data_IF_407500523510
#
_entry.id   IF_407500523510
#
_cell.length_a   1.000
_cell.length_b   1.000
_cell.length_c   1.000
_cell.angle_alpha   90.00
_cell.angle_beta   90.00
_cell.angle_gamma   90.00
#
_symmetry.space_group_name_H-M   'P 1'
#
loop_
_entity.id
_entity.type
_entity.pdbx_description
1 polymer ?
#
# COMPACT_ATOMS: atom_id res chain seq x y z
N UNK A 1 7.07 15.68 3.88
CA UNK A 1 8.24 14.74 4.16
C UNK A 1 7.05 13.69 4.18
N UNK A 2 7.68 12.26 3.36
CA UNK A 2 6.93 11.36 2.91
C UNK A 2 7.02 10.31 4.87
N UNK A 3 5.31 9.40 4.60
CA UNK A 3 5.29 8.84 5.88
C UNK A 3 5.58 7.31 5.37
N UNK A 4 6.27 6.88 6.02
CA UNK A 4 6.17 5.24 5.85
C UNK A 4 4.75 4.41 6.48
N UNK A 5 3.98 3.56 5.65
CA UNK A 5 3.21 3.04 5.78
C UNK A 5 3.19 1.70 6.83
N UNK A 6 4.46 1.41 7.15
CA UNK A 6 4.40 0.87 8.39
C UNK A 6 4.56 0.93 9.56
N UNK A 7 4.67 2.62 9.90
CA UNK A 7 4.11 3.26 11.21
C UNK A 7 2.52 3.11 11.32
N UNK A 8 2.03 2.67 10.45
CA UNK A 8 0.34 2.65 10.65
C UNK A 8 -0.14 1.10 10.87
N UNK A 9 0.71 0.07 10.72
CA UNK A 9 0.42 -1.19 11.67
C UNK A 9 -0.91 -1.46 11.96
N UNK A 10 -1.66 -2.06 11.45
CA UNK A 10 -2.79 -2.74 12.29
C UNK A 10 -2.08 -3.45 13.40
N UNK A 11 -3.06 -3.35 14.56
CA UNK A 11 -2.83 -4.40 15.37
C UNK A 11 -3.81 -5.75 15.06
N UNK A 12 -3.44 -6.09 15.80
CA UNK A 12 -4.31 -8.10 15.83
C UNK A 12 -5.91 -8.13 15.76
N UNK A 13 -6.13 -6.76 16.40
CA UNK A 13 -7.69 -6.99 16.13
C UNK A 13 -8.43 -6.18 15.18
N UNK A 14 -7.40 -5.19 14.85
CA UNK A 14 -8.00 -4.39 13.49
C UNK A 14 -7.80 -4.98 12.26
N UNK A 15 -6.96 -6.23 12.44
CA UNK A 15 -6.96 -7.11 11.21
C UNK A 15 -8.27 -7.88 10.75
N UNK A 16 -8.10 -8.50 12.09
CA UNK A 16 -9.29 -9.71 12.18
C UNK A 16 -10.70 -8.82 12.13
N UNK A 17 -11.03 -7.86 12.88
CA UNK A 17 -12.20 -7.18 12.76
C UNK A 17 -12.58 -5.84 11.73
N UNK A 18 -13.22 -6.13 10.44
CA UNK A 18 -13.63 -5.39 9.54
C UNK A 18 -14.05 -3.42 9.92
N UNK A 19 -14.58 -3.60 11.00
CA UNK A 19 -15.57 -2.71 11.61
C UNK A 19 -14.65 -1.82 12.33
N UNK A 20 -13.75 -2.49 13.25
CA UNK A 20 -12.48 -1.16 13.94
C UNK A 20 -11.54 -1.06 12.69
N UNK A 21 -11.24 -1.82 11.41
CA UNK A 21 -10.27 -1.05 10.43
C UNK A 21 -10.67 -0.28 9.48
N UNK A 22 -12.24 0.23 9.45
CA UNK A 22 -12.67 0.40 8.67
C UNK A 22 -13.28 2.23 9.65
N UNK A 23 -12.90 2.17 10.96
CA UNK A 23 -13.15 2.97 11.75
C UNK A 23 -11.59 3.81 12.29
N UNK A 24 -10.85 3.66 11.32
CA UNK A 24 -9.67 4.09 11.50
C UNK A 24 -9.54 5.44 10.39
N UNK A 25 -8.45 6.29 10.95
CA UNK A 25 -8.65 7.56 9.88
C UNK A 25 -8.02 7.05 8.46
N UNK A 26 -8.95 7.92 7.51
CA UNK A 26 -8.60 7.57 5.91
C UNK A 26 -7.03 7.53 5.71
N UNK A 27 -6.24 8.29 6.43
CA UNK A 27 -4.72 8.41 6.58
C UNK A 27 -4.07 6.52 6.84
N UNK A 28 -4.62 6.17 7.83
CA UNK A 28 -4.03 5.01 8.94
C UNK A 28 -4.50 3.83 8.14
N UNK A 29 -6.14 3.77 7.33
CA UNK A 29 -6.42 2.79 6.64
C UNK A 29 -5.88 2.61 5.13
N UNK A 30 -5.85 3.98 4.77
CA UNK A 30 -5.22 3.52 2.91
C UNK A 30 -3.60 3.64 3.54
N UNK A 31 -2.58 3.58 4.28
CA UNK A 31 -1.34 3.31 4.74
C UNK A 31 -1.32 1.73 5.38
N UNK A 32 -2.21 0.91 5.57
CA UNK A 32 -2.00 -0.03 6.16
C UNK A 32 -3.43 -1.05 6.03
N UNK A 33 -3.88 -1.30 5.02
CA UNK A 33 -5.36 -2.14 4.85
C UNK A 33 -5.32 -2.13 3.03
N UNK A 34 -5.80 -0.77 2.68
CA UNK A 34 -6.32 -0.67 1.49
C UNK A 34 -5.34 -0.21 0.63
N UNK A 35 -4.21 0.13 0.69
CA UNK A 35 -3.07 0.71 -0.26
C UNK A 35 -3.35 0.79 -1.58
N UNK A 36 -3.47 -1.01 -1.71
CA UNK A 36 -3.71 -1.48 -3.06
C UNK A 36 -5.27 -1.33 -3.74
N UNK A 37 -6.38 -0.90 -3.04
CA UNK A 37 -7.54 -0.11 -3.35
C UNK A 37 -7.51 1.05 -3.79
N UNK A 38 -6.56 1.84 -3.03
CA UNK A 38 -6.47 3.30 -3.62
C UNK A 38 -6.03 3.67 -4.62
N UNK A 39 -4.49 2.68 -4.55
CA UNK A 39 -4.12 2.69 -6.45
C UNK A 39 -4.27 2.35 -7.34
N UNK A 40 -5.30 0.86 -7.12
CA UNK A 40 -6.29 0.25 -8.41
C UNK A 40 -7.02 1.92 -8.62
N UNK A 41 -7.89 1.93 -7.87
CA UNK A 41 -9.37 3.18 -7.96
C UNK A 41 -8.47 4.66 -8.86
N UNK A 42 -7.21 4.65 -8.30
CA UNK A 42 -6.71 5.52 -8.62
C UNK A 42 -6.03 5.98 -10.44
N UNK A 43 -5.58 5.00 -10.54
CA UNK A 43 -5.33 4.57 -11.95
C UNK A 43 -6.16 4.77 -12.84
N UNK A 44 -7.32 3.34 -12.22
CA UNK A 44 -9.04 3.63 -13.08
C UNK A 44 -9.65 4.45 -13.39
N UNK A 45 -9.14 5.76 -12.44
CA UNK A 45 -10.10 6.74 -12.41
C UNK A 45 -9.37 7.63 -13.33
N UNK A 46 -8.20 7.57 -14.04
CA UNK A 46 -7.63 8.24 -14.71
C UNK A 46 -7.07 7.44 -16.23
N UNK A 47 -7.82 6.74 -17.24
CA UNK A 47 -7.89 6.16 -18.46
C UNK A 47 -6.80 6.70 -19.24
N UNK A 48 -6.73 8.14 -18.94
CA UNK A 48 -5.48 8.79 -20.13
C UNK A 48 -4.07 9.20 -19.57
N UNK A 49 -3.52 8.67 -18.67
CA UNK A 49 -2.36 9.11 -17.86
C UNK A 49 -2.11 7.31 -18.11
N UNK A 50 -0.40 7.50 -18.47
CA UNK A 50 -0.29 5.94 -18.36
C UNK A 50 0.61 6.05 -17.19
N UNK A 51 -0.74 5.42 -16.14
CA UNK A 51 -0.20 5.64 -14.41
C UNK A 51 0.23 3.83 -14.83
N UNK A 52 1.74 3.70 -13.77
CA UNK A 52 1.92 2.27 -13.18
C UNK A 52 1.58 2.12 -12.33
N UNK A 53 1.29 0.80 -12.00
CA UNK A 53 1.26 0.27 -10.47
C UNK A 53 2.22 -0.28 -9.56
N UNK A 54 2.61 0.18 -8.48
CA UNK A 54 3.88 -0.96 -8.10
C UNK A 54 3.89 -1.48 -6.73
N UNK A 55 4.31 -2.94 -6.74
CA UNK A 55 4.25 -3.53 -5.30
C UNK A 55 5.68 -3.22 -4.76
N UNK A 56 5.91 -2.79 -3.40
CA UNK A 56 6.74 -3.21 -2.86
C UNK A 56 6.74 -4.25 -2.15
N UNK A 57 7.25 -5.53 -2.33
CA UNK A 57 7.23 -6.76 -1.76
C UNK A 57 8.30 -7.19 -0.90
N UNK A 58 8.11 -7.03 0.44
CA UNK A 58 9.15 -7.27 1.43
C UNK A 58 9.96 -8.53 1.01
N UNK A 59 11.14 -8.94 1.29
CA UNK A 59 11.62 -10.16 1.28
C UNK A 59 11.69 -10.70 2.56
N UNK A 60 12.31 -12.10 2.61
CA UNK A 60 12.36 -12.44 3.96
C UNK A 60 10.74 -12.94 4.92
N UNK A 61 9.71 -12.55 4.58
CA UNK A 61 8.30 -13.15 5.52
C UNK A 61 8.31 -11.70 5.97
N UNK A 62 9.10 -10.73 6.05
CA UNK A 62 9.10 -9.41 6.65
C UNK A 62 7.54 -8.50 6.26
N UNK A 63 7.52 -8.03 6.82
CA UNK A 63 6.67 -6.98 7.17
C UNK A 63 6.78 -5.49 6.65
N UNK A 64 6.13 -4.68 6.31
CA UNK A 64 6.14 -3.35 5.08
C UNK A 64 5.81 -3.40 3.78
N UNK A 65 5.61 -4.24 3.25
CA UNK A 65 4.67 -4.49 1.94
C UNK A 65 3.82 -3.10 1.77
N UNK A 66 3.63 -2.64 0.39
CA UNK A 66 2.83 -0.92 0.04
C UNK A 66 2.57 -1.21 -1.19
N UNK A 67 1.35 -0.95 -2.06
CA UNK A 67 1.09 -0.24 -3.38
C UNK A 67 0.88 0.93 -3.73
N UNK A 68 1.89 1.33 -4.69
CA UNK A 68 0.97 3.00 -4.92
C UNK A 68 1.07 2.94 -6.32
N UNK A 69 1.15 4.36 -6.77
CA UNK A 69 0.96 4.35 -8.71
C UNK A 69 2.24 5.35 -8.72
N UNK A 70 2.67 4.66 -9.92
CA UNK A 70 4.11 6.01 -10.19
C UNK A 70 3.23 6.87 -11.80
N UNK A 71 4.02 7.38 -11.56
CA UNK A 71 3.97 8.64 -12.85
C UNK A 71 5.17 9.11 -12.94
N UNK A 72 6.26 8.32 -14.11
CA UNK A 72 7.70 9.03 -14.18
C UNK A 72 8.28 8.62 -12.87
N UNK A 73 8.31 9.74 -11.88
CA UNK A 73 9.31 9.74 -11.04
C UNK A 73 8.50 10.07 -10.21
N UNK A 74 7.41 10.07 -10.14
CA UNK A 74 6.46 11.12 -8.94
C UNK A 74 5.45 9.61 -8.36
N UNK A 75 5.22 9.19 -6.87
CA UNK A 75 4.22 8.43 -6.52
C UNK A 75 3.41 8.71 -6.10
N UNK A 76 2.08 8.36 -6.11
CA UNK A 76 1.00 8.70 -5.39
C UNK A 76 0.51 7.24 -4.28
N UNK A 77 0.23 8.33 -3.10
CA UNK A 77 -0.48 6.68 -2.23
C UNK A 77 -1.23 7.64 -0.90
N UNK A 78 -1.08 6.78 0.19
CA UNK A 78 -1.67 7.77 1.27
C UNK A 78 -1.47 9.64 1.64
N UNK A 79 -0.33 9.73 1.21
CA UNK A 79 0.64 10.69 1.58
C UNK A 79 0.30 11.68 0.39
N UNK A 80 -0.53 11.32 -0.75
CA UNK A 80 -0.56 12.27 -2.01
C UNK A 80 0.48 12.00 -2.90
N UNK A 81 1.22 13.04 -3.63
CA UNK A 81 2.00 12.99 -4.63
C UNK A 81 3.67 12.83 -3.88
N UNK A 82 4.22 12.26 -3.73
CA UNK A 82 5.95 12.37 -3.31
C UNK A 82 7.08 11.83 -4.63
N UNK A 83 8.32 11.99 -4.27
CA UNK A 83 9.07 11.78 -5.65
C UNK A 83 9.64 10.40 -4.69
N UNK A 84 8.96 9.24 -6.42
CA UNK A 84 9.18 8.02 -5.59
C UNK A 84 10.44 7.40 -4.85
N UNK A 85 11.23 8.03 -5.30
CA UNK A 85 13.00 8.10 -4.95
C UNK A 85 12.74 8.58 -3.16
N UNK A 86 12.15 9.28 -2.68
CA UNK A 86 11.91 10.06 -1.26
C UNK A 86 10.94 8.63 -0.70
N UNK A 87 10.02 8.25 -1.23
CA UNK A 87 9.51 6.85 -1.08
C UNK A 87 9.67 5.70 -0.35
N UNK A 88 10.69 5.24 -1.51
CA UNK A 88 11.25 4.05 -1.40
C UNK A 88 13.08 3.88 -0.15
N UNK A 89 13.65 5.45 -0.44
CA UNK A 89 14.55 5.40 0.90
C UNK A 89 13.94 5.74 2.24
N UNK A 90 12.89 6.47 2.59
CA UNK A 90 12.11 6.65 3.85
C UNK A 90 11.70 4.97 4.25
N UNK A 91 10.83 4.18 2.98
CA UNK A 91 10.73 3.33 3.47
C UNK A 91 11.33 2.20 4.03
N UNK A 92 12.44 1.86 3.14
CA UNK A 92 13.66 1.37 3.58
C UNK A 92 14.47 1.69 4.91
N UNK A 93 14.37 2.94 5.37
CA UNK A 93 15.25 3.63 6.33
C UNK A 93 14.17 2.74 7.49
N UNK A 94 13.22 3.56 7.62
CA UNK A 94 11.86 2.42 8.91
C UNK A 94 11.98 1.58 8.42
N UNK A 95 11.54 0.62 7.94
CA UNK A 95 11.23 -0.88 7.60
C UNK A 95 13.15 -1.50 8.20
N UNK A 96 14.40 -0.37 7.97
CA UNK A 96 15.07 -1.03 8.72
C UNK A 96 16.00 -0.98 9.63
N UNK A 97 14.78 0.36 10.67
CA UNK A 97 14.99 0.30 11.81
C UNK A 97 14.56 -0.78 13.08
N UNK A 98 13.20 -1.46 12.07
CA UNK A 98 12.25 -2.76 13.02
C UNK A 98 12.74 -3.76 12.64
N UNK A 99 13.76 -4.12 11.49
CA UNK A 99 14.13 -5.31 10.80
C UNK A 99 15.34 -5.26 9.73
N UNK A 100 16.56 -5.12 10.89
CA UNK A 100 18.10 -4.76 10.61
C UNK A 100 18.58 -5.19 8.91
N UNK A 101 17.91 -6.58 7.95
CA UNK A 101 18.02 -6.77 7.29
C UNK A 101 17.17 -6.86 5.55
N UNK A 102 15.76 -5.95 6.45
CA UNK A 102 15.02 -5.45 5.76
C UNK A 102 15.31 -5.11 4.28
N UNK A 103 14.70 -5.79 3.36
CA UNK A 103 15.32 -5.38 1.56
C UNK A 103 13.89 -5.95 0.92
N UNK A 104 13.49 -5.62 -0.68
CA UNK A 104 12.45 -5.54 -1.19
C UNK A 104 12.63 -5.72 -2.33
N UNK A 105 11.58 -6.30 -3.17
CA UNK A 105 11.61 -6.49 -4.74
C UNK A 105 10.35 -4.87 -4.99
N UNK A 106 10.87 -4.91 -6.09
CA UNK A 106 9.84 -3.80 -6.77
C UNK A 106 8.81 -3.90 -7.74
N UNK A 107 7.92 -4.27 -7.36
CA UNK A 107 6.96 -5.43 -8.73
C UNK A 107 6.19 -4.27 -9.66
N UNK A 108 5.84 -4.59 -10.97
CA UNK A 108 5.14 -3.73 -10.99
C UNK A 108 3.93 -4.84 -11.74
N UNK A 109 2.65 -4.18 -10.97
CA UNK A 109 1.81 -4.87 -11.19
C UNK A 109 1.19 -5.50 -12.65
N UNK A 110 0.86 -6.16 -13.30
CA UNK A 110 0.12 -6.29 -14.72
C UNK A 110 -1.10 -7.13 -14.27
N UNK A 111 -1.56 -7.28 -13.93
CA UNK A 111 -2.92 -8.04 -13.27
C UNK A 111 -3.76 -7.32 -12.79
N UNK A 112 -4.80 -8.03 -12.66
CA UNK A 112 -5.99 -6.71 -12.35
C UNK A 112 -6.21 -6.93 -10.60
N UNK A 113 -6.94 -6.37 -9.82
CA UNK A 113 -7.11 -5.99 -8.80
C UNK A 113 -7.05 -7.58 -7.87
N UNK A 114 -8.16 -8.02 -8.75
CA UNK A 114 -8.37 -9.36 -8.29
C UNK A 114 -7.79 -10.31 -7.99
N UNK A 115 -6.85 -10.59 -9.53
CA UNK A 115 -5.79 -11.77 -8.95
C UNK A 115 -4.65 -11.01 -7.94
N UNK A 116 -4.54 -9.78 -8.34
CA UNK A 116 -3.26 -9.40 -7.33
C UNK A 116 -3.80 -9.47 -6.09
N UNK A 117 -5.12 -9.11 -5.18
CA UNK A 117 -5.65 -9.77 -3.79
C UNK A 117 -5.66 -11.08 -3.75
N UNK A 118 -5.73 -11.92 -4.83
CA UNK A 118 -5.55 -13.37 -4.27
C UNK A 118 -4.20 -13.87 -3.72
N UNK A 119 -3.24 -13.06 -5.25
CA UNK A 119 -2.10 -13.46 -5.11
C UNK A 119 -0.97 -13.61 -3.97
N UNK A 120 -1.70 -11.81 -3.36
CA UNK A 120 -0.79 -11.31 -2.38
C UNK A 120 -1.41 -11.33 -0.94
N UNK A 121 -2.63 -12.12 -1.04
CA UNK A 121 -3.33 -12.34 0.46
C UNK A 121 -3.93 -10.44 0.82
N UNK A 122 -3.95 -10.04 -0.42
CA UNK A 122 -5.20 -8.73 0.38
C UNK A 122 -6.50 -8.90 -0.18
N UNK A 123 -7.25 -7.94 0.80
CA UNK A 123 -8.98 -7.95 0.55
C UNK A 123 -9.29 -7.00 -0.72
N UNK A 124 -10.14 -7.64 -1.19
CA UNK A 124 -11.16 -7.05 -2.18
C UNK A 124 -11.79 -5.98 -1.43
N UNK A 125 -12.19 -4.66 -1.83
CA UNK A 125 -13.30 -3.38 -1.23
C UNK A 125 -14.26 -4.16 -1.28
N UNK A 126 -14.82 -4.85 -1.69
CA UNK A 126 -16.53 -5.82 -1.30
C UNK A 126 -16.55 -6.97 0.36
N UNK A 127 -15.03 -6.62 0.76
CA UNK A 127 -14.88 -7.38 1.95
C UNK A 127 -14.16 -6.39 3.14
N UNK A 128 -14.47 -5.20 2.62
CA UNK A 128 -14.14 -4.57 3.87
C UNK A 128 -15.58 -3.54 4.40
N UNK A 129 -15.98 -3.45 5.51
CA UNK A 129 -16.98 -3.24 5.92
C UNK A 129 -17.79 -1.91 5.56
N UNK A 130 -19.03 -2.25 4.90
CA UNK A 130 -19.73 -1.43 4.47
C UNK A 130 -20.96 -0.35 5.43
N UNK A 131 -20.37 0.46 6.06
CA UNK A 131 -21.59 1.42 6.92
C UNK A 131 -22.60 2.15 5.89
N UNK A 132 -23.19 1.57 5.62
CA UNK A 132 -24.54 2.35 4.85
C UNK A 132 -24.88 3.87 5.40
#
# INVERSE_FOLDING_TARGET
>A
MYESPIKYQRTREEKVNQLLAWKRSDKAFFAAGACHILAFAFRDLQPQRNLELIFIRPKNNTKGSHVYVLDGEWAFDFNGWTKEKELLETTQKVCRNIYPTWDYDKIFITEDLENFCKNNNHRLPAYFAYLP
#
